data_IF_042182317578
#
_entry.id   IF_042182317578
#
_cell.length_a   1.000
_cell.length_b   1.000
_cell.length_c   1.000
_cell.angle_alpha   90.00
_cell.angle_beta   90.00
_cell.angle_gamma   90.00
#
_symmetry.space_group_name_H-M   'P 1'
#
loop_
_entity.id
_entity.type
_entity.pdbx_description
1 polymer ?
#
# COMPACT_ATOMS: atom_id res chain seq x y z
N UNK A 1 76.70 31.67 -39.97
CA UNK A 1 76.98 31.35 -38.34
C UNK A 1 75.74 32.17 -37.39
N UNK A 2 75.41 33.41 -37.70
CA UNK A 2 74.37 34.18 -36.71
C UNK A 2 72.85 33.62 -37.34
N UNK A 3 72.41 33.16 -38.12
CA UNK A 3 71.31 32.74 -38.43
C UNK A 3 70.69 30.97 -37.34
N UNK A 4 71.69 30.50 -37.13
CA UNK A 4 71.80 29.32 -36.27
C UNK A 4 71.50 29.65 -34.69
N UNK A 5 72.39 30.58 -34.21
CA UNK A 5 71.84 31.22 -32.96
C UNK A 5 70.85 31.86 -32.61
N UNK A 6 70.13 32.45 -33.61
CA UNK A 6 68.52 33.33 -33.61
C UNK A 6 67.45 32.21 -33.23
N UNK A 7 67.61 30.95 -34.13
CA UNK A 7 66.92 29.82 -34.04
C UNK A 7 66.69 29.12 -32.49
N UNK A 8 68.19 28.68 -32.24
CA UNK A 8 68.36 28.18 -30.45
C UNK A 8 67.58 28.85 -29.59
N UNK A 9 68.37 30.10 -29.39
CA UNK A 9 67.40 31.12 -28.77
C UNK A 9 65.97 31.31 -28.79
N UNK A 10 64.93 31.69 -30.01
CA UNK A 10 64.16 31.42 -30.28
C UNK A 10 63.34 30.32 -29.58
N UNK A 11 63.74 28.86 -30.10
CA UNK A 11 63.25 27.70 -29.20
C UNK A 11 63.38 27.77 -27.74
N UNK A 12 64.43 28.46 -26.90
CA UNK A 12 64.42 28.77 -25.98
C UNK A 12 63.44 29.46 -25.01
N UNK A 13 63.38 30.51 -25.34
CA UNK A 13 61.94 31.66 -25.09
C UNK A 13 60.70 30.86 -25.51
N UNK A 14 60.61 30.19 -26.70
CA UNK A 14 59.34 29.11 -26.89
C UNK A 14 59.34 28.40 -25.88
N UNK A 15 60.09 27.61 -25.82
CA UNK A 15 60.41 26.04 -24.31
C UNK A 15 60.08 26.93 -22.73
N UNK A 16 60.85 28.20 -22.73
CA UNK A 16 60.62 29.02 -21.39
C UNK A 16 58.73 29.36 -21.10
N UNK A 17 58.38 30.28 -22.39
CA UNK A 17 56.84 30.13 -22.30
C UNK A 17 56.03 29.19 -22.11
N UNK A 18 56.07 27.63 -22.67
CA UNK A 18 54.98 27.09 -22.48
C UNK A 18 55.50 26.63 -21.56
N UNK A 19 56.46 26.13 -20.96
CA UNK A 19 56.39 26.45 -19.37
C UNK A 19 56.08 27.23 -18.38
N UNK A 20 56.35 28.47 -18.60
CA UNK A 20 55.52 29.64 -17.34
C UNK A 20 53.60 29.22 -18.09
N UNK A 21 53.23 28.99 -19.26
CA UNK A 21 52.09 28.79 -19.47
C UNK A 21 51.29 27.65 -18.74
N UNK A 22 52.07 26.64 -18.77
CA UNK A 22 51.76 25.21 -17.84
C UNK A 22 52.15 25.30 -16.55
N UNK A 23 53.00 25.67 -15.77
CA UNK A 23 53.20 26.15 -14.65
C UNK A 23 52.25 27.38 -14.40
N UNK A 24 51.13 28.33 -14.96
CA UNK A 24 50.50 28.99 -14.86
C UNK A 24 49.42 28.36 -14.86
N UNK A 25 48.64 27.62 -15.90
CA UNK A 25 47.50 26.35 -15.95
C UNK A 25 47.73 25.63 -14.30
N UNK A 26 48.39 25.45 -14.36
CA UNK A 26 48.64 24.17 -12.84
C UNK A 26 48.76 25.18 -11.37
N UNK A 27 48.92 26.01 -11.10
CA UNK A 27 49.06 26.86 -10.26
C UNK A 27 47.61 27.07 -10.25
N UNK A 28 46.47 27.54 -11.20
CA UNK A 28 45.37 27.98 -11.80
C UNK A 28 44.41 26.88 -10.68
N UNK A 29 44.49 25.50 -11.43
CA UNK A 29 44.28 24.51 -11.16
C UNK A 29 43.98 24.35 -9.75
N UNK A 30 44.75 24.25 -9.24
CA UNK A 30 45.57 23.93 -7.52
C UNK A 30 44.79 25.17 -6.75
N UNK A 31 44.52 26.11 -7.36
CA UNK A 31 43.74 28.00 -6.62
C UNK A 31 42.35 26.98 -6.80
N UNK A 32 42.07 26.87 -7.76
CA UNK A 32 40.84 26.48 -7.94
C UNK A 32 40.49 25.12 -7.09
N UNK A 33 41.29 24.32 -6.95
CA UNK A 33 41.03 23.04 -6.33
C UNK A 33 41.04 23.75 -4.79
N UNK A 34 42.17 24.53 -4.18
CA UNK A 34 42.53 24.82 -2.61
C UNK A 34 40.40 25.83 -2.43
N UNK A 35 40.46 26.49 -3.21
CA UNK A 35 39.09 27.45 -3.07
C UNK A 35 37.37 26.33 -3.30
N UNK A 36 37.48 25.18 -4.03
CA UNK A 36 36.88 24.43 -4.13
C UNK A 36 36.52 23.36 -2.69
N UNK A 37 37.91 23.07 -1.80
CA UNK A 37 37.99 22.42 -1.19
C UNK A 37 37.69 23.15 0.33
N UNK A 38 38.25 24.34 0.20
CA UNK A 38 37.30 25.57 1.35
C UNK A 38 36.19 25.57 1.21
N UNK A 39 35.60 26.07 0.01
CA UNK A 39 33.66 25.99 -0.26
C UNK A 39 33.58 24.82 0.53
N UNK A 40 33.66 23.54 0.35
CA UNK A 40 33.32 22.65 0.66
C UNK A 40 33.19 22.33 2.57
N UNK A 41 34.46 22.35 2.78
CA UNK A 41 34.72 22.19 4.33
C UNK A 41 33.15 23.40 4.71
N UNK A 42 33.43 24.44 4.30
CA UNK A 42 32.21 25.61 4.37
C UNK A 42 30.90 25.07 4.79
N UNK A 43 30.17 24.02 3.52
CA UNK A 43 29.21 23.80 3.07
C UNK A 43 28.85 22.59 4.46
N UNK A 44 29.98 21.65 4.20
CA UNK A 44 30.20 20.28 5.57
C UNK A 44 30.07 20.90 6.95
N UNK A 45 30.32 22.05 6.89
CA UNK A 45 30.23 22.60 8.76
C UNK A 45 29.09 23.13 9.17
N UNK A 46 28.05 23.02 7.84
CA UNK A 46 26.35 23.76 8.06
C UNK A 46 25.81 21.94 8.22
N UNK A 47 26.47 21.46 8.30
CA UNK A 47 25.13 19.64 8.35
C UNK A 47 25.77 19.69 9.84
N UNK A 48 24.57 19.37 11.28
CA UNK A 48 24.42 19.21 11.98
C UNK A 48 24.34 17.45 12.32
N UNK A 49 24.80 16.65 13.40
CA UNK A 49 24.27 15.45 13.92
C UNK A 49 22.89 15.58 14.54
N UNK A 50 22.19 15.15 13.79
CA UNK A 50 21.07 14.91 14.83
C UNK A 50 20.65 13.51 15.79
N UNK A 51 19.79 13.53 16.62
CA UNK A 51 19.67 12.76 17.91
C UNK A 51 18.61 12.03 17.31
N UNK A 52 18.27 11.40 15.93
CA UNK A 52 17.72 10.60 15.61
C UNK A 52 18.87 9.23 15.52
N UNK A 53 18.79 8.37 16.30
CA UNK A 53 19.76 7.27 16.12
C UNK A 53 18.93 6.05 17.06
N UNK A 54 17.82 6.12 17.10
CA UNK A 54 17.52 4.34 17.92
C UNK A 54 15.97 4.36 17.79
N UNK A 55 15.21 4.95 16.81
CA UNK A 55 14.03 4.41 16.28
C UNK A 55 13.50 4.65 15.26
N UNK A 56 14.33 3.88 14.49
CA UNK A 56 14.19 3.63 13.00
C UNK A 56 14.24 1.42 12.77
N UNK A 57 13.05 1.44 12.20
CA UNK A 57 13.14 0.11 12.08
C UNK A 57 13.02 -0.23 10.66
N UNK A 58 13.61 -0.88 9.92
CA UNK A 58 13.57 -1.18 8.85
C UNK A 58 13.53 -2.71 8.73
N UNK A 59 12.73 -3.50 7.81
CA UNK A 59 11.92 -4.97 7.62
C UNK A 59 11.87 -5.50 9.32
N UNK A 60 11.53 -4.66 9.46
CA UNK A 60 10.99 -5.35 11.36
C UNK A 60 12.17 -5.26 12.12
N UNK A 61 13.02 -4.91 12.08
CA UNK A 61 14.24 -4.93 12.99
C UNK A 61 15.04 -3.59 12.78
N UNK A 62 15.55 -3.63 14.24
CA UNK A 62 16.41 -1.80 14.43
C UNK A 62 17.54 -1.84 13.00
N UNK A 63 17.24 -0.69 12.80
CA UNK A 63 18.12 -0.53 11.72
C UNK A 63 19.53 0.04 12.45
N UNK A 64 20.54 -0.71 11.63
CA UNK A 64 22.31 -0.45 12.37
C UNK A 64 22.49 0.55 11.31
N UNK A 65 22.59 1.58 11.94
CA UNK A 65 22.94 3.05 11.25
C UNK A 65 24.39 3.49 11.96
N UNK A 66 25.48 3.25 11.90
CA UNK A 66 26.76 3.57 12.78
C UNK A 66 26.96 5.05 12.09
N UNK A 67 26.74 5.53 10.81
CA UNK A 67 26.28 7.06 10.55
C UNK A 67 25.68 8.18 11.15
N UNK A 68 25.47 9.22 11.55
CA UNK A 68 24.30 9.91 11.81
C UNK A 68 23.83 10.17 10.88
N UNK A 69 22.31 10.34 11.11
CA UNK A 69 21.70 11.43 10.20
C UNK A 69 22.15 12.70 10.33
N UNK A 70 22.31 13.70 9.15
CA UNK A 70 22.65 15.51 9.30
C UNK A 70 20.88 15.99 9.18
N UNK A 71 21.60 17.12 9.74
CA UNK A 71 20.29 18.64 9.47
C UNK A 71 20.93 19.38 8.99
N UNK A 72 20.37 20.12 8.07
CA UNK A 72 20.64 21.61 7.56
C UNK A 72 19.44 22.10 6.89
N UNK A 73 19.36 23.41 7.72
CA UNK A 73 17.84 24.21 6.83
C UNK A 73 16.67 23.11 6.83
N UNK A 74 16.29 22.95 8.05
CA UNK A 74 15.04 21.75 8.71
C UNK A 74 15.24 20.58 8.00
N UNK A 75 16.09 20.18 7.10
CA UNK A 75 16.46 19.23 6.02
C UNK A 75 16.96 17.79 6.69
N UNK A 76 16.67 17.09 6.80
CA UNK A 76 17.40 15.73 7.41
C UNK A 76 17.94 15.10 6.24
N UNK A 77 18.63 14.41 6.17
CA UNK A 77 20.07 14.14 5.81
C UNK A 77 20.43 12.75 6.05
N UNK A 78 20.07 11.62 4.95
CA UNK A 78 20.58 10.16 5.32
C UNK A 78 21.95 9.35 4.49
N UNK A 79 22.79 9.09 5.11
CA UNK A 79 23.83 8.78 4.35
C UNK A 79 23.20 7.24 3.75
N UNK A 80 23.29 7.29 2.20
CA UNK A 80 22.30 6.22 1.42
C UNK A 80 22.75 4.49 1.29
N UNK A 81 23.67 4.42 1.27
CA UNK A 81 24.41 3.47 1.47
C UNK A 81 24.11 2.60 2.46
N UNK A 82 24.29 2.47 3.59
CA UNK A 82 23.97 2.23 5.08
C UNK A 82 22.65 1.78 5.18
N UNK A 83 22.07 3.19 4.98
CA UNK A 83 20.03 2.53 4.57
C UNK A 83 19.97 1.60 3.52
N UNK A 84 20.39 1.85 2.59
CA UNK A 84 20.25 0.73 1.38
C UNK A 84 20.80 -0.85 2.01
N UNK A 85 21.68 -1.09 2.44
CA UNK A 85 22.48 -2.06 3.43
C UNK A 85 21.22 -2.48 4.34
N UNK A 86 20.65 -1.83 5.23
CA UNK A 86 19.72 -2.17 6.09
C UNK A 86 18.20 -2.60 5.32
N UNK A 87 18.12 -2.20 4.15
CA UNK A 87 17.07 -2.60 3.27
C UNK A 87 17.46 -4.07 2.37
N UNK A 88 18.55 -4.50 2.96
CA UNK A 88 19.11 -5.75 2.47
C UNK A 88 19.06 -5.65 0.56
N UNK A 89 19.27 -4.66 0.19
CA UNK A 89 19.37 -3.73 -1.09
C UNK A 89 20.86 -3.70 -1.71
N UNK A 90 21.31 -3.82 -2.98
CA UNK A 90 22.59 -3.88 -3.48
C UNK A 90 22.25 -2.42 -3.94
N UNK A 91 23.10 -1.00 -3.35
CA UNK A 91 23.25 0.10 -3.57
C UNK A 91 25.04 0.36 -3.58
N UNK A 92 25.45 1.18 -4.70
CA UNK A 92 26.54 1.48 -5.33
C UNK A 92 27.06 2.95 -5.88
N UNK A 93 28.04 3.42 -5.67
CA UNK A 93 28.08 4.83 -6.30
C UNK A 93 30.14 4.63 -6.73
N UNK A 94 29.62 5.76 -7.71
CA UNK A 94 31.62 5.88 -8.28
C UNK A 94 30.92 7.60 -8.41
N UNK A 95 32.07 8.29 -8.18
CA UNK A 95 32.77 9.43 -8.43
C UNK A 95 32.93 9.47 -10.28
N UNK A 96 32.41 10.67 -11.09
CA UNK A 96 32.39 11.44 -12.00
C UNK A 96 33.42 12.22 -12.39
N UNK A 97 33.55 13.05 -13.45
CA UNK A 97 34.13 14.48 -13.44
C UNK A 97 33.61 15.46 -12.61
N UNK A 98 34.17 16.56 -12.85
CA UNK A 98 33.09 17.76 -12.11
C UNK A 98 32.54 17.52 -11.26
N UNK A 99 32.94 16.54 -9.90
CA UNK A 99 31.79 15.93 -8.80
C UNK A 99 30.29 15.35 -9.21
N UNK A 100 30.44 15.01 -9.84
CA UNK A 100 29.03 13.80 -10.57
C UNK A 100 29.02 12.97 -9.87
N UNK A 101 28.10 11.86 -9.76
CA UNK A 101 27.92 11.01 -8.93
C UNK A 101 27.39 10.10 -9.92
N UNK A 102 27.35 8.54 -10.45
CA UNK A 102 26.76 7.63 -10.46
C UNK A 102 26.29 6.94 -9.41
N UNK A 103 24.90 6.59 -9.24
CA UNK A 103 24.49 5.96 -7.97
C UNK A 103 23.78 4.76 -8.59
N UNK A 104 24.25 3.72 -8.57
CA UNK A 104 23.44 2.23 -8.64
C UNK A 104 22.37 1.92 -7.41
N UNK A 105 21.54 1.76 -8.08
CA UNK A 105 20.32 1.52 -7.16
C UNK A 105 19.34 0.04 -7.79
N UNK A 106 19.19 -1.05 -7.12
CA UNK A 106 18.21 -2.20 -8.04
C UNK A 106 18.87 -2.06 -9.19
N UNK A 107 17.71 -1.87 -10.11
CA UNK A 107 18.24 -2.13 -11.28
C UNK A 107 18.12 -0.66 -12.36
N UNK A 108 18.20 0.46 -11.37
CA UNK A 108 18.35 1.72 -12.07
C UNK A 108 19.36 2.47 -11.42
N UNK A 109 19.86 2.96 -12.34
CA UNK A 109 20.87 4.02 -12.15
C UNK A 109 20.63 5.57 -12.58
N UNK A 110 20.93 6.42 -11.35
CA UNK A 110 20.84 7.49 -11.16
C UNK A 110 22.29 8.44 -11.61
N UNK A 111 22.04 9.60 -11.50
CA UNK A 111 22.91 10.49 -12.09
C UNK A 111 22.45 11.95 -11.33
N UNK A 112 23.76 11.52 -10.01
CA UNK A 112 23.32 12.69 -9.10
C UNK A 112 25.09 13.81 -8.91
N UNK A 113 25.21 15.19 -8.14
CA UNK A 113 26.12 16.20 -8.15
C UNK A 113 26.03 16.37 -7.11
N UNK A 114 27.44 16.53 -6.00
CA UNK A 114 27.72 17.03 -5.24
C UNK A 114 27.35 18.83 -4.86
N UNK A 115 26.65 18.80 -4.41
CA UNK A 115 25.96 20.08 -3.89
C UNK A 115 24.50 20.73 -4.80
N UNK A 116 24.30 19.72 -5.61
CA UNK A 116 22.86 19.72 -6.52
C UNK A 116 21.83 18.85 -5.41
N UNK A 117 20.71 19.91 -6.26
CA UNK A 117 19.38 18.84 -5.73
C UNK A 117 18.59 17.74 -6.81
N UNK A 118 19.35 17.98 -7.60
CA UNK A 118 19.07 17.31 -8.77
C UNK A 118 19.32 15.84 -8.88
N UNK A 119 18.30 14.66 -9.14
CA UNK A 119 18.44 13.83 -9.68
C UNK A 119 17.97 13.14 -11.16
N UNK A 120 18.92 12.50 -11.94
CA UNK A 120 18.33 12.38 -13.27
C UNK A 120 18.36 10.96 -13.46
N UNK A 121 17.66 10.17 -14.19
CA UNK A 121 17.37 8.75 -14.32
C UNK A 121 18.28 8.71 -15.64
N UNK A 122 19.39 7.57 -15.77
CA UNK A 122 20.29 7.20 -16.97
C UNK A 122 19.66 6.93 -17.66
N UNK A 123 18.46 6.17 -17.53
CA UNK A 123 17.53 5.06 -19.04
C UNK A 123 16.34 5.84 -19.27
N UNK A 124 15.88 7.16 -18.81
CA UNK A 124 14.80 7.85 -19.09
C UNK A 124 14.76 8.83 -19.24
N UNK A 125 16.12 9.87 -19.26
CA UNK A 125 16.10 11.09 -18.68
C UNK A 125 15.64 11.82 -17.90
N UNK A 126 14.38 11.98 -17.39
CA UNK A 126 14.22 12.07 -16.42
C UNK A 126 14.51 12.97 -15.75
N UNK A 127 14.31 13.95 -14.80
CA UNK A 127 14.98 14.54 -13.55
C UNK A 127 13.92 14.83 -12.60
N UNK A 128 14.03 14.47 -11.53
CA UNK A 128 13.58 14.86 -10.41
C UNK A 128 14.89 15.88 -9.31
N UNK A 129 13.78 16.92 -8.80
CA UNK A 129 14.47 18.05 -7.82
C UNK A 129 13.90 17.64 -6.78
N UNK A 130 14.92 17.90 -5.69
CA UNK A 130 14.67 17.36 -4.45
C UNK A 130 15.11 18.64 -3.85
N UNK A 131 14.13 18.72 -2.00
CA UNK A 131 14.64 20.36 -1.54
C UNK A 131 15.63 19.81 -1.11
N UNK A 132 16.70 19.20 -0.71
CA UNK A 132 17.99 18.83 -0.41
C UNK A 132 18.88 18.75 -1.34
N UNK A 133 20.42 19.18 -1.21
CA UNK A 133 21.72 19.07 -1.72
C UNK A 133 22.15 17.61 -1.75
N UNK A 134 22.42 17.10 -2.87
CA UNK A 134 23.19 15.94 -2.42
C UNK A 134 24.72 16.45 -1.92
N UNK A 135 25.24 15.52 -1.13
CA UNK A 135 26.75 16.26 -0.09
C UNK A 135 27.28 14.95 0.23
N UNK A 136 28.82 14.83 -0.18
CA UNK A 136 29.78 13.42 0.11
C UNK A 136 30.52 13.88 1.88
N UNK A 137 30.55 13.76 2.29
CA UNK A 137 31.10 13.46 4.60
C UNK A 137 30.69 12.20 5.08
N UNK A 138 32.08 12.24 5.53
CA UNK A 138 32.21 11.30 6.61
C UNK A 138 32.43 9.61 5.93
N UNK A 139 33.20 10.09 4.65
CA UNK A 139 33.07 8.36 3.93
C UNK A 139 31.94 7.83 3.53
N UNK A 140 30.57 8.75 2.87
CA UNK A 140 29.62 8.43 2.69
C UNK A 140 28.59 9.48 1.70
N UNK A 141 27.82 9.06 0.91
CA UNK A 141 26.89 10.25 0.25
C UNK A 141 26.00 10.31 0.97
N UNK A 142 25.68 11.56 1.74
CA UNK A 142 24.52 11.84 2.11
C UNK A 142 23.42 12.47 0.89
N UNK A 143 21.99 11.87 1.20
CA UNK A 143 21.01 12.42 0.25
C UNK A 143 19.72 12.72 1.59
N UNK A 144 19.20 14.11 0.74
CA UNK A 144 18.01 14.75 1.48
C UNK A 144 16.83 13.53 1.86
N UNK A 145 16.14 13.45 2.75
CA UNK A 145 15.00 12.21 3.18
C UNK A 145 14.05 12.12 1.78
N UNK A 146 13.91 13.31 0.86
CA UNK A 146 13.09 13.47 0.09
C UNK A 146 13.42 12.74 -0.96
N UNK A 147 15.06 12.43 -1.10
CA UNK A 147 15.51 11.32 -2.43
C UNK A 147 14.79 9.49 -2.01
N UNK A 148 15.26 9.94 -0.65
CA UNK A 148 14.48 8.08 -0.47
C UNK A 148 12.95 7.85 -0.71
N UNK A 149 11.89 8.91 -0.25
CA UNK A 149 10.89 8.80 -0.93
C UNK A 149 10.22 8.95 -2.84
N UNK A 150 11.47 9.56 -2.89
CA UNK A 150 10.77 10.03 -4.61
C UNK A 150 11.56 9.28 -5.61
N UNK A 151 13.02 8.42 -5.20
CA UNK A 151 13.85 7.84 -5.74
C UNK A 151 13.81 6.49 -5.26
N UNK A 152 13.80 5.88 -4.27
CA UNK A 152 14.32 4.57 -3.63
C UNK A 152 12.74 3.65 -3.56
N UNK A 153 11.56 4.32 -3.81
CA UNK A 153 10.39 3.92 -3.44
C UNK A 153 10.07 3.00 -2.27
N UNK A 154 10.50 4.05 -1.17
CA UNK A 154 10.64 3.32 0.22
C UNK A 154 9.03 3.73 0.44
N UNK A 155 8.59 2.88 1.63
CA UNK A 155 7.37 3.13 2.53
C UNK A 155 7.93 3.49 3.54
N UNK A 156 7.24 4.68 4.19
CA UNK A 156 7.57 5.52 5.44
C UNK A 156 6.39 5.43 6.51
N UNK A 157 6.55 5.17 7.58
CA UNK A 157 5.33 5.18 8.21
C UNK A 157 5.63 5.72 9.78
N UNK A 158 5.22 6.73 10.55
CA UNK A 158 5.83 7.32 11.93
C UNK A 158 4.57 6.97 12.83
N UNK A 159 5.35 6.14 13.44
CA UNK A 159 4.22 5.45 14.65
C UNK A 159 3.85 6.88 15.73
N UNK A 160 2.79 6.55 16.56
CA UNK A 160 2.48 7.82 17.67
C UNK A 160 3.56 8.15 18.52
N UNK A 161 4.53 7.02 18.73
CA UNK A 161 5.66 7.04 19.76
C UNK A 161 6.51 7.63 19.34
N UNK A 162 6.49 8.25 17.51
CA UNK A 162 7.94 8.51 17.24
C UNK A 162 8.92 7.29 16.16
N UNK A 163 8.82 6.42 16.54
CA UNK A 163 9.11 5.60 16.08
C UNK A 163 9.06 5.60 14.53
N UNK A 164 9.99 5.79 13.56
CA UNK A 164 9.70 5.56 12.04
C UNK A 164 9.98 4.00 11.51
N UNK A 165 9.33 3.54 10.78
CA UNK A 165 9.33 1.83 9.71
C UNK A 165 9.86 2.68 8.24
N UNK A 166 10.53 2.12 8.32
CA UNK A 166 10.69 2.12 6.87
C UNK A 166 10.80 0.74 5.89
N UNK A 167 10.56 0.90 4.99
CA UNK A 167 10.64 -0.62 3.96
C UNK A 167 10.66 -0.18 2.71
N UNK A 168 11.31 -1.09 2.08
CA UNK A 168 11.66 -1.10 0.11
C UNK A 168 11.31 -1.56 -0.46
N UNK A 169 10.12 -2.63 0.06
CA UNK A 169 8.78 -3.16 -0.83
C UNK A 169 8.15 -2.63 -1.94
N UNK A 170 8.29 -3.22 -3.50
CA UNK A 170 7.76 -2.64 -4.26
C UNK A 170 6.47 -1.91 -3.93
N UNK A 171 6.09 -0.49 -4.87
CA UNK A 171 3.99 -0.37 -4.27
C UNK A 171 3.62 -1.00 -5.57
N UNK A 172 2.81 -2.17 -4.84
CA UNK A 172 2.53 -3.18 -5.79
C UNK A 172 1.35 -2.91 -5.60
N UNK A 173 0.15 -2.80 -4.33
CA UNK A 173 -1.17 -2.54 -4.11
C UNK A 173 -1.37 -1.01 -4.12
N UNK A 174 -2.71 -0.88 -4.46
CA UNK A 174 -3.76 0.33 -4.73
C UNK A 174 -4.63 0.10 -3.81
N UNK A 175 -4.98 0.51 -2.35
CA UNK A 175 -5.51 0.26 -1.86
C UNK A 175 -6.98 2.41 -1.81
N UNK A 176 -7.19 2.80 -2.98
CA UNK A 176 -7.48 3.71 -3.24
C UNK A 176 -9.55 3.81 -2.84
N UNK A 177 -9.27 2.51 -3.02
CA UNK A 177 -11.17 1.86 -3.35
C UNK A 177 -11.60 1.98 -1.36
N UNK A 178 -10.78 1.88 -0.65
CA UNK A 178 -10.68 2.12 0.70
C UNK A 178 -11.60 3.28 1.17
N UNK A 179 -10.97 4.33 0.79
CA UNK A 179 -11.23 6.04 1.18
C UNK A 179 -12.98 5.80 1.20
N UNK A 180 -13.90 5.60 0.46
CA UNK A 180 -14.43 5.50 -0.06
C UNK A 180 -15.55 4.35 0.52
N UNK A 181 -15.02 3.08 0.88
CA UNK A 181 -15.78 2.10 0.96
C UNK A 181 -15.67 1.36 2.32
N UNK A 182 -15.90 1.57 3.27
CA UNK A 182 -16.08 1.18 4.43
C UNK A 182 -16.69 -0.73 5.01
N UNK A 183 -18.13 -0.30 4.22
CA UNK A 183 -18.16 -1.29 4.75
C UNK A 183 -17.85 -2.66 3.35
N UNK A 184 -17.38 -4.20 3.63
CA UNK A 184 -17.72 -4.69 2.92
C UNK A 184 -19.28 -5.63 3.02
N UNK A 185 -20.12 -6.00 1.55
CA UNK A 185 -20.79 -6.68 1.56
C UNK A 185 -20.66 -8.32 1.83
N UNK A 186 -21.25 -9.00 3.17
CA UNK A 186 -20.29 -9.86 3.72
C UNK A 186 -21.59 -11.32 2.86
N UNK A 187 -21.03 -12.12 2.02
CA UNK A 187 -21.63 -13.35 1.45
C UNK A 187 -22.57 -12.58 -0.03
N UNK A 188 -22.03 -11.42 -0.58
CA UNK A 188 -22.82 -10.58 -1.28
C UNK A 188 -23.62 -9.66 -0.60
N UNK A 189 -23.96 -9.76 0.74
CA UNK A 189 -24.39 -9.21 1.55
C UNK A 189 -25.83 -9.94 1.77
N UNK A 190 -26.92 -9.55 2.61
CA UNK A 190 -27.91 -10.29 3.75
C UNK A 190 -29.31 -9.53 2.81
N UNK A 191 -30.09 -10.81 1.89
CA UNK A 191 -31.68 -10.70 1.66
C UNK A 191 -32.79 -10.93 2.69
N UNK A 192 -33.48 -9.99 3.12
CA UNK A 192 -34.76 -10.39 3.58
C UNK A 192 -34.91 -10.73 4.95
N UNK A 193 -33.37 -10.82 5.54
CA UNK A 193 -33.02 -11.26 6.88
C UNK A 193 -32.32 -12.89 6.69
N UNK A 194 -31.79 -12.84 5.22
CA UNK A 194 -30.96 -14.27 5.89
C UNK A 194 -29.64 -13.57 4.98
N UNK A 195 -28.69 -14.32 5.55
CA UNK A 195 -27.24 -14.10 5.21
C UNK A 195 -26.63 -15.20 4.79
N UNK A 196 -25.17 -15.35 4.35
CA UNK A 196 -24.76 -16.75 3.54
C UNK A 196 -25.23 -16.96 2.28
N UNK A 197 -26.12 -16.24 1.58
CA UNK A 197 -27.07 -16.58 0.35
C UNK A 197 -25.75 -16.46 -1.02
N UNK A 198 -24.74 -15.66 -0.64
CA UNK A 198 -24.01 -15.51 -2.43
C UNK A 198 -25.06 -15.54 -3.24
N UNK A 199 -26.50 -14.83 -3.15
CA UNK A 199 -27.16 -14.72 -4.37
C UNK A 199 -27.00 -13.38 -5.24
N UNK A 200 -27.34 -13.52 -6.12
CA UNK A 200 -27.97 -12.80 -7.79
C UNK A 200 -28.64 -11.65 -7.16
N UNK A 201 -29.65 -12.13 -6.18
CA UNK A 201 -30.65 -11.48 -5.89
C UNK A 201 -29.62 -10.19 -4.39
N UNK A 202 -28.81 -10.85 -3.19
CA UNK A 202 -27.94 -9.94 -2.34
C UNK A 202 -27.11 -9.30 -2.99
N UNK A 203 -26.55 -9.46 -4.32
CA UNK A 203 -25.50 -8.95 -4.91
C UNK A 203 -26.19 -7.64 -5.71
N UNK A 204 -27.28 -7.75 -5.74
CA UNK A 204 -27.99 -6.44 -6.74
C UNK A 204 -28.88 -5.53 -5.72
N UNK A 205 -29.15 -5.95 -4.53
CA UNK A 205 -29.47 -4.76 -3.81
C UNK A 205 -28.64 -4.63 -2.43
N UNK A 206 -27.32 -5.14 -2.73
CA UNK A 206 -26.06 -4.39 -2.07
C UNK A 206 -25.71 -3.09 -2.88
N UNK A 207 -25.74 -3.64 -4.38
CA UNK A 207 -25.03 -2.48 -5.09
C UNK A 207 -26.03 -1.73 -5.50
N UNK A 208 -26.97 -1.93 -5.53
CA UNK A 208 -28.15 -0.70 -5.50
C UNK A 208 -28.37 -0.01 -4.01
N UNK A 209 -28.00 -0.43 -3.11
CA UNK A 209 -28.01 0.37 -1.81
C UNK A 209 -26.29 1.42 -1.61
N UNK A 210 -25.65 1.08 -2.78
CA UNK A 210 -24.79 1.67 -2.85
C UNK A 210 -23.12 1.44 -2.19
N UNK A 211 -23.35 0.16 -2.12
CA UNK A 211 -22.02 -1.25 -1.72
C UNK A 211 -21.14 -0.62 -2.92
N UNK A 212 -19.56 -0.65 -2.71
CA UNK A 212 -18.93 -1.19 -3.98
C UNK A 212 -18.16 -2.18 -3.81
N UNK A 213 -17.96 -2.82 -2.18
CA UNK A 213 -17.12 -3.42 -2.26
C UNK A 213 -18.06 -4.79 -1.82
N UNK A 214 -17.85 -6.35 -2.07
CA UNK A 214 -18.89 -7.32 -2.24
C UNK A 214 -17.43 -8.58 -1.52
N UNK A 215 -18.03 -9.21 -0.62
CA UNK A 215 -17.16 -10.16 -0.44
C UNK A 215 -17.95 -11.46 -0.64
N UNK A 216 -17.30 -12.02 -1.95
CA UNK A 216 -18.06 -13.43 -1.59
C UNK A 216 -17.30 -15.44 -1.49
N UNK A 217 -17.93 -15.59 -0.89
CA UNK A 217 -17.57 -17.38 -0.56
C UNK A 217 -17.28 -18.05 -1.69
N UNK A 218 -16.35 -18.92 -2.27
CA UNK A 218 -16.14 -19.63 -3.35
C UNK A 218 -15.53 -20.78 -2.80
N UNK A 219 -16.01 -22.08 -3.50
CA UNK A 219 -15.95 -23.43 -3.41
C UNK A 219 -15.50 -23.95 -5.19
N UNK A 220 -14.73 -24.90 -5.24
CA UNK A 220 -14.76 -25.54 -6.43
C UNK A 220 -16.40 -26.74 -6.79
N UNK A 221 -17.03 -26.90 -7.68
CA UNK A 221 -17.99 -27.70 -7.76
C UNK A 221 -17.01 -29.14 -8.14
N UNK A 222 -17.87 -30.55 -8.43
CA UNK A 222 -17.38 -31.73 -8.32
C UNK A 222 -16.87 -31.76 -9.72
N UNK A 223 -17.35 -30.77 -10.77
CA UNK A 223 -16.35 -30.79 -12.21
C UNK A 223 -15.16 -29.81 -12.22
N UNK A 224 -15.51 -28.89 -11.07
CA UNK A 224 -13.91 -27.82 -10.97
C UNK A 224 -14.15 -26.55 -11.49
N UNK A 225 -15.38 -26.08 -11.28
CA UNK A 225 -15.66 -25.04 -11.45
C UNK A 225 -15.80 -24.25 -10.25
N UNK A 226 -15.83 -22.91 -10.39
CA UNK A 226 -15.63 -21.63 -8.72
C UNK A 226 -17.33 -21.42 -8.71
N UNK A 227 -17.87 -22.19 -7.69
CA UNK A 227 -19.48 -21.54 -7.55
C UNK A 227 -19.48 -20.81 -5.95
N UNK A 228 -20.51 -20.14 -6.17
CA UNK A 228 -20.42 -19.25 -4.53
C UNK A 228 -21.12 -19.71 -3.71
N UNK A 229 -20.75 -20.93 -2.75
CA UNK A 229 -21.28 -21.56 -2.18
C UNK A 229 -20.38 -21.32 -0.83
N UNK A 230 -20.98 -21.39 0.46
CA UNK A 230 -20.25 -20.64 1.94
C UNK A 230 -19.18 -22.52 2.59
N UNK A 231 -20.27 -23.12 2.60
CA UNK A 231 -20.19 -24.60 2.80
C UNK A 231 -21.04 -25.62 2.46
N UNK A 232 -20.82 -26.90 2.77
CA UNK A 232 -21.99 -27.95 2.47
C UNK A 232 -22.09 -28.84 3.86
N UNK A 233 -21.74 -28.23 4.82
CA UNK A 233 -21.80 -28.66 6.21
C UNK A 233 -23.30 -28.69 6.37
N UNK A 234 -23.91 -30.12 7.24
CA UNK A 234 -25.69 -30.03 7.56
C UNK A 234 -26.28 -28.66 7.60
N UNK A 235 -25.98 -27.66 8.24
CA UNK A 235 -26.59 -26.48 9.31
C UNK A 235 -26.71 -25.51 8.15
N UNK A 236 -25.46 -25.34 7.65
CA UNK A 236 -25.31 -24.83 6.25
C UNK A 236 -26.37 -25.00 5.35
N UNK A 237 -26.07 -26.78 4.82
CA UNK A 237 -27.71 -26.59 3.55
C UNK A 237 -28.93 -26.31 4.20
N UNK A 238 -29.50 -27.17 5.82
CA UNK A 238 -30.67 -26.60 5.92
C UNK A 238 -31.04 -25.23 5.76
N UNK A 239 -30.11 -24.56 6.31
CA UNK A 239 -30.19 -22.64 6.61
C UNK A 239 -31.01 -22.11 5.01
N UNK A 240 -29.54 -23.22 4.05
CA UNK A 240 -30.06 -22.52 3.04
C UNK A 240 -31.04 -22.99 1.96
N UNK A 241 -31.50 -23.53 2.34
CA UNK A 241 -32.85 -24.79 1.69
C UNK A 241 -31.88 -25.55 0.62
N UNK A 242 -30.83 -25.89 0.67
CA UNK A 242 -30.12 -26.51 -0.52
C UNK A 242 -29.82 -28.35 -0.11
N UNK A 243 -29.95 -28.81 -1.18
CA UNK A 243 -30.08 -30.33 -0.98
C UNK A 243 -28.93 -30.86 -0.18
N UNK A 244 -29.51 -31.48 1.21
CA UNK A 244 -28.50 -32.26 2.56
C UNK A 244 -27.72 -33.42 1.63
N UNK A 245 -27.47 -34.15 0.33
CA UNK A 245 -27.06 -35.02 -0.44
C UNK A 245 -25.40 -34.29 -0.46
N UNK A 246 -25.23 -32.89 -1.18
CA UNK A 246 -24.36 -32.48 -1.33
C UNK A 246 -23.31 -31.79 0.02
N UNK A 247 -23.79 -32.47 1.31
CA UNK A 247 -22.63 -32.86 2.36
C UNK A 247 -21.96 -34.02 2.09
N UNK A 248 -22.34 -35.19 0.93
CA UNK A 248 -21.33 -36.36 1.16
C UNK A 248 -20.71 -35.85 -0.33
N UNK A 249 -21.58 -34.81 -1.21
CA UNK A 249 -21.02 -34.77 -2.79
C UNK A 249 -21.25 -33.80 -3.04
N UNK A 250 -20.30 -33.17 -3.36
CA UNK A 250 -20.56 -31.57 -4.51
C UNK A 250 -20.85 -31.62 -5.07
N UNK A 251 -21.98 -30.19 -5.70
CA UNK A 251 -22.97 -30.58 -7.04
C UNK A 251 -21.98 -30.39 -8.04
N UNK A 252 -22.43 -30.74 -9.37
CA UNK A 252 -21.48 -29.99 -10.80
C UNK A 252 -22.18 -28.06 -10.79
N UNK A 253 -21.22 -27.72 -11.33
CA UNK A 253 -21.92 -26.43 -11.44
C UNK A 253 -23.30 -26.23 -11.95
N UNK A 254 -23.28 -27.08 -12.82
CA UNK A 254 -25.25 -26.95 -13.82
C UNK A 254 -26.05 -27.51 -12.86
N UNK A 255 -25.85 -28.75 -12.04
CA UNK A 255 -26.69 -28.82 -10.40
C UNK A 255 -26.99 -27.40 -9.95
N UNK A 256 -25.92 -26.98 -9.41
CA UNK A 256 -25.94 -25.95 -8.59
C UNK A 256 -26.44 -24.50 -8.95
N UNK A 257 -26.39 -24.27 -10.31
CA UNK A 257 -27.26 -23.10 -10.81
C UNK A 257 -28.50 -23.09 -11.39
N UNK A 258 -29.21 -24.33 -11.27
CA UNK A 258 -30.55 -24.81 -11.37
C UNK A 258 -31.05 -24.96 -10.04
N UNK A 259 -30.50 -25.20 -8.77
CA UNK A 259 -30.94 -25.24 -7.55
C UNK A 259 -31.37 -23.91 -6.93
N UNK A 260 -32.02 -23.61 -6.62
CA UNK A 260 -32.55 -21.78 -5.74
C UNK A 260 -32.42 -22.53 -4.44
N UNK A 261 -31.49 -21.27 -3.82
CA UNK A 261 -31.41 -21.19 -2.36
C UNK A 261 -32.74 -20.49 -1.74
N UNK A 262 -33.73 -21.69 -0.66
CA UNK A 262 -34.71 -21.00 -0.26
C UNK A 262 -35.35 -21.51 -0.82
N UNK A 263 -35.95 -22.16 -1.94
CA UNK A 263 -36.69 -22.34 -3.20
C UNK A 263 -37.34 -20.97 -3.86
N UNK A 264 -36.14 -20.19 -3.69
CA UNK A 264 -36.68 -18.19 -3.82
C UNK A 264 -35.14 -17.45 -4.79
N UNK A 265 -34.10 -17.52 -4.26
CA UNK A 265 -32.92 -17.15 -4.38
C UNK A 265 -31.59 -17.54 -5.65
N UNK A 266 -31.63 -16.70 -6.74
CA UNK A 266 -30.13 -17.48 -7.54
C UNK A 266 -29.26 -18.41 -7.14
N UNK A 267 -28.49 -19.16 -7.20
CA UNK A 267 -27.31 -19.12 -6.62
C UNK A 267 -26.43 -18.69 -8.34
N UNK A 268 -25.16 -18.61 -7.93
CA UNK A 268 -24.08 -18.03 -8.45
C UNK A 268 -23.07 -18.44 -8.70
N UNK A 269 -22.40 -18.76 -10.06
CA UNK A 269 -20.80 -18.83 -10.32
C UNK A 269 -19.75 -17.90 -10.77
N UNK A 270 -18.96 -17.89 -10.15
CA UNK A 270 -17.66 -16.68 -10.94
C UNK A 270 -17.91 -16.24 -11.85
N UNK A 271 -18.43 -16.52 -12.98
CA UNK A 271 -18.31 -16.14 -14.40
C UNK A 271 -19.55 -15.60 -14.30
N UNK A 272 -20.53 -15.31 -13.46
CA UNK A 272 -21.82 -14.38 -14.04
C UNK A 272 -21.62 -13.44 -13.03
N UNK A 273 -20.54 -13.58 -12.04
CA UNK A 273 -20.47 -12.26 -11.10
C UNK A 273 -19.38 -11.64 -11.45
N UNK A 274 -18.00 -11.93 -12.47
CA UNK A 274 -17.22 -11.61 -13.54
C UNK A 274 -17.80 -10.48 -14.38
N UNK A 275 -19.20 -11.08 -15.23
CA UNK A 275 -19.82 -10.53 -15.88
C UNK A 275 -20.83 -9.18 -15.40
N UNK A 276 -21.07 -9.67 -13.95
CA UNK A 276 -21.54 -8.29 -13.26
C UNK A 276 -20.66 -7.51 -13.22
N UNK A 277 -19.43 -7.34 -12.32
CA UNK A 277 -18.07 -6.59 -12.43
C UNK A 277 -17.94 -5.80 -13.83
N UNK A 278 -17.85 -6.27 -14.73
CA UNK A 278 -17.87 -5.77 -16.06
C UNK A 278 -19.01 -4.52 -16.04
N UNK A 279 -19.93 -5.09 -16.12
CA UNK A 279 -21.12 -4.10 -16.32
C UNK A 279 -21.25 -2.73 -15.51
N UNK A 280 -20.78 -3.42 -13.75
CA UNK A 280 -20.64 -2.37 -13.34
C UNK A 280 -18.65 -1.99 -12.22
N UNK A 281 -18.36 -1.19 -13.33
CA UNK A 281 -16.45 -1.02 -13.46
C UNK A 281 -16.01 -0.59 -11.45
N UNK A 282 -17.02 0.00 -10.92
CA UNK A 282 -17.12 0.81 -9.70
C UNK A 282 -16.82 -0.12 -8.80
N UNK A 283 -17.09 -1.79 -9.17
CA UNK A 283 -17.24 -2.88 -8.35
C UNK A 283 -15.85 -3.29 -7.49
N UNK A 284 -15.58 -3.65 -6.51
CA UNK A 284 -14.28 -4.54 -6.26
C UNK A 284 -15.25 -5.74 -5.40
N UNK A 285 -14.34 -6.70 -5.73
CA UNK A 285 -14.48 -8.23 -4.93
C UNK A 285 -13.46 -8.75 -4.46
N UNK A 286 -13.75 -9.14 -2.90
CA UNK A 286 -12.99 -9.79 -1.89
C UNK A 286 -13.18 -10.85 -2.48
N UNK A 287 -12.43 -12.14 -2.11
CA UNK A 287 -12.52 -13.38 -2.49
C UNK A 287 -12.07 -14.18 -0.99
N UNK A 288 -13.25 -14.95 -0.83
CA UNK A 288 -12.96 -15.70 0.20
C UNK A 288 -12.96 -17.01 -0.21
N UNK A 289 -11.94 -17.99 -0.54
CA UNK A 289 -12.13 -19.27 -0.36
C UNK A 289 -12.12 -20.02 0.06
N UNK A 290 -13.54 -20.92 0.20
CA UNK A 290 -13.76 -21.86 1.83
C UNK A 290 -12.97 -23.13 1.73
N UNK A 291 -12.15 -23.57 0.90
CA UNK A 291 -10.52 -24.18 0.97
C UNK A 291 -9.27 -23.21 1.19
N UNK A 292 -8.38 -23.91 2.22
CA UNK A 292 -7.39 -23.43 2.18
C UNK A 292 -5.92 -24.14 2.11
N UNK A 293 -6.26 -25.24 1.63
CA UNK A 293 -5.22 -26.17 1.00
C UNK A 293 -4.35 -25.34 -0.32
N UNK A 294 -3.00 -25.22 -0.31
CA UNK A 294 -2.33 -24.75 -1.11
C UNK A 294 -2.53 -24.72 -2.51
N UNK A 295 -2.47 -26.14 -2.66
CA UNK A 295 -3.35 -27.34 -4.17
C UNK A 295 -4.20 -26.39 -4.30
N UNK A 296 -5.26 -26.91 -3.84
CA UNK A 296 -6.58 -25.87 -3.99
C UNK A 296 -6.85 -24.55 -3.92
N UNK A 297 -5.96 -23.46 -3.42
CA UNK A 297 -6.16 -22.41 -3.35
C UNK A 297 -5.33 -21.97 -4.98
N UNK A 298 -4.80 -22.67 -5.44
CA UNK A 298 -4.08 -21.85 -6.56
C UNK A 298 -4.91 -22.89 -7.53
N UNK A 299 -5.59 -23.53 -7.49
CA UNK A 299 -6.39 -24.27 -9.06
C UNK A 299 -7.55 -23.03 -8.83
N UNK A 300 -8.33 -22.50 -7.48
CA UNK A 300 -9.11 -22.09 -7.49
C UNK A 300 -8.84 -20.34 -8.31
N UNK A 301 -7.55 -19.76 -7.84
CA UNK A 301 -7.26 -18.64 -8.15
C UNK A 301 -6.74 -18.88 -10.20
N UNK A 302 -6.67 -20.19 -10.47
CA UNK A 302 -5.49 -20.33 -11.72
C UNK A 302 -7.43 -19.95 -12.56
N UNK A 303 -8.27 -20.96 -11.97
CA UNK A 303 -9.50 -20.56 -13.02
C UNK A 303 -10.07 -19.32 -12.53
N UNK A 304 -10.14 -18.76 -11.42
CA UNK A 304 -10.77 -17.13 -11.00
C UNK A 304 -9.98 -16.37 -12.45
N UNK A 305 -8.95 -16.00 -12.71
CA UNK A 305 -7.76 -15.72 -13.74
C UNK A 305 -8.61 -15.68 -15.06
N UNK A 306 -8.41 -17.02 -15.33
CA UNK A 306 -8.80 -17.64 -16.79
C UNK A 306 -10.07 -17.21 -16.85
N UNK A 307 -11.42 -17.32 -16.04
CA UNK A 307 -13.13 -16.84 -16.07
C UNK A 307 -12.57 -15.08 -16.45
N UNK A 308 -12.37 -14.33 -15.57
CA UNK A 308 -12.10 -13.09 -15.89
C UNK A 308 -11.37 -12.58 -16.79
N UNK A 309 -10.47 -13.10 -17.52
CA UNK A 309 -9.53 -13.31 -18.82
C UNK A 309 -10.59 -13.07 -19.85
N UNK A 310 -11.26 -14.17 -19.66
CA UNK A 310 -12.22 -14.63 -20.89
C UNK A 310 -13.14 -13.29 -20.79
N UNK A 311 -13.96 -13.58 -19.84
CA UNK A 311 -14.98 -12.08 -19.59
C UNK A 311 -14.35 -10.72 -19.96
N UNK A 312 -13.67 -10.21 -19.30
CA UNK A 312 -12.86 -9.05 -19.25
C UNK A 312 -11.84 -9.06 -18.13
N UNK A 313 -10.58 -8.53 -18.96
CA UNK A 313 -9.45 -8.64 -18.39
C UNK A 313 -9.61 -7.65 -17.38
N UNK A 314 -9.92 -6.48 -17.19
CA UNK A 314 -9.94 -5.35 -16.55
C UNK A 314 -10.74 -5.19 -15.27
N UNK A 315 -11.65 -6.75 -14.94
CA UNK A 315 -11.65 -7.14 -13.55
C UNK A 315 -11.08 -7.68 -12.78
N UNK A 316 -10.06 -8.27 -13.26
CA UNK A 316 -8.75 -8.62 -12.43
C UNK A 316 -8.22 -7.35 -11.79
N UNK A 317 -8.24 -6.04 -11.79
CA UNK A 317 -7.85 -5.38 -11.26
C UNK A 317 -8.26 -4.71 -10.04
N UNK A 318 -9.74 -5.39 -9.62
CA UNK A 318 -10.65 -4.74 -8.74
C UNK A 318 -10.84 -6.28 -8.21
N UNK A 319 -10.30 -7.41 -8.34
CA UNK A 319 -9.99 -8.66 -7.19
C UNK A 319 -8.93 -8.40 -6.30
N UNK A 320 -9.52 -8.74 -4.54
CA UNK A 320 -8.77 -8.69 -3.11
C UNK A 320 -8.68 -9.81 -3.12
N UNK A 321 -7.34 -10.52 -3.44
CA UNK A 321 -7.34 -11.70 -2.30
C UNK A 321 -7.45 -11.50 -1.39
N UNK A 322 -8.32 -12.47 -0.57
CA UNK A 322 -8.02 -12.79 0.72
C UNK A 322 -6.95 -14.13 1.32
N UNK A 323 -6.05 -13.71 1.79
CA UNK A 323 -4.90 -14.92 2.85
C UNK A 323 -5.59 -14.88 3.99
N UNK A 324 -4.91 -16.32 4.62
CA UNK A 324 -5.40 -16.60 5.72
C UNK A 324 -3.77 -17.04 6.83
N UNK A 325 -2.94 -17.37 5.74
CA UNK A 325 -1.85 -17.63 6.53
C UNK A 325 -0.65 -17.00 4.93
N UNK A 326 0.80 -16.97 5.95
CA UNK A 326 1.77 -16.25 5.47
C UNK A 326 2.10 -17.00 3.23
N UNK A 327 2.07 -18.38 4.23
CA UNK A 327 2.39 -19.37 3.00
C UNK A 327 1.38 -19.31 1.82
N UNK A 328 0.26 -18.85 1.81
CA UNK A 328 -0.72 -18.69 0.54
C UNK A 328 0.08 -17.10 0.02
N UNK A 329 0.69 -16.04 0.30
CA UNK A 329 0.56 -15.17 -0.57
C UNK A 329 1.71 -15.69 -1.66
N UNK A 330 2.80 -15.91 -1.52
CA UNK A 330 3.62 -16.64 -3.23
C UNK A 330 2.84 -17.07 -4.14
N UNK A 331 2.20 -18.12 -3.66
CA UNK A 331 1.03 -19.28 -4.59
C UNK A 331 0.31 -18.48 -5.41
N UNK A 332 -0.62 -17.31 -4.64
CA UNK A 332 -1.69 -16.21 -5.22
C UNK A 332 -1.05 -15.31 -6.11
N UNK A 333 0.17 -14.31 -4.95
CA UNK A 333 0.56 -13.41 -6.17
C UNK A 333 1.52 -13.45 -7.55
N UNK A 334 1.90 -15.16 -7.66
CA UNK A 334 2.56 -15.98 -8.56
C UNK A 334 1.46 -16.05 -9.56
N UNK A 335 0.32 -15.84 -9.33
CA UNK A 335 -0.65 -16.58 -10.30
C UNK A 335 -1.22 -15.11 -11.16
N UNK A 336 -1.47 -13.85 -10.61
CA UNK A 336 -1.79 -12.77 -10.70
C UNK A 336 -1.12 -11.68 -10.05
N UNK A 337 -0.68 -10.92 -10.43
CA UNK A 337 -0.30 -9.64 -10.10
C UNK A 337 -1.65 -8.70 -9.87
N UNK A 338 -2.34 -9.31 -8.68
CA UNK A 338 -3.91 -8.63 -7.96
C UNK A 338 -3.24 -7.19 -7.35
N UNK A 339 -3.74 -6.19 -7.21
CA UNK A 339 -3.58 -4.82 -6.64
C UNK A 339 -4.00 -4.58 -5.57
N UNK A 340 -4.52 -5.31 -4.54
CA UNK A 340 -4.29 -4.86 -3.58
C UNK A 340 -4.84 -6.60 -2.83
N UNK A 341 -4.57 -6.60 -1.51
CA UNK A 341 -5.13 -7.90 -0.72
C UNK A 341 -5.35 -7.88 0.67
N UNK A 342 -5.92 -8.30 1.59
CA UNK A 342 -6.23 -8.72 2.65
C UNK A 342 -6.38 -9.57 3.38
N UNK A 343 -5.26 -9.20 4.46
CA UNK A 343 -4.87 -10.93 5.40
C UNK A 343 -5.87 -11.10 6.08
N UNK A 344 -6.53 -11.78 6.58
CA UNK A 344 -7.87 -12.94 6.97
C UNK A 344 -7.61 -13.43 8.29
N UNK A 345 -8.10 -13.33 9.21
CA UNK A 345 -7.03 -14.09 10.28
C UNK A 345 -8.39 -15.53 11.18
N UNK A 346 -9.18 -15.34 10.41
CA UNK A 346 -10.51 -16.53 11.36
C UNK A 346 -10.26 -17.96 11.16
N UNK A 347 -9.58 -18.53 10.11
CA UNK A 347 -8.84 -19.44 10.38
C UNK A 347 -7.30 -19.99 10.94
N UNK A 348 -7.40 -19.12 11.64
CA UNK A 348 -5.85 -19.01 12.79
C UNK A 348 -7.04 -19.31 14.12
N UNK A 349 -6.29 -20.51 14.55
CA UNK A 349 -6.66 -21.04 15.89
C UNK A 349 -6.05 -19.52 16.84
N UNK A 350 -4.40 -19.79 16.69
CA UNK A 350 -4.32 -18.66 17.70
C UNK A 350 -3.82 -17.47 17.00
N UNK A 351 -3.60 -15.73 17.78
CA UNK A 351 -3.45 -14.89 16.88
C UNK A 351 -1.76 -14.36 17.30
N UNK A 352 -0.75 -14.63 16.93
CA UNK A 352 0.67 -14.10 16.91
C UNK A 352 0.62 -13.04 15.83
N UNK A 353 0.23 -11.61 17.05
CA UNK A 353 0.27 -10.27 16.47
C UNK A 353 1.10 -9.85 15.89
N UNK A 354 2.62 -10.19 16.11
CA UNK A 354 3.91 -9.41 16.06
C UNK A 354 3.71 -10.00 14.49
N UNK A 355 3.67 -11.66 14.31
CA UNK A 355 3.82 -11.85 12.91
C UNK A 355 2.87 -11.60 11.94
N UNK A 356 2.42 -11.32 11.86
CA UNK A 356 0.60 -10.73 11.44
C UNK A 356 1.05 -9.15 10.70
N UNK A 357 0.86 -8.63 11.96
CA UNK A 357 1.92 -7.44 11.46
C UNK A 357 3.03 -6.82 10.75
N UNK A 358 3.89 -7.54 11.10
CA UNK A 358 5.06 -7.54 10.61
C UNK A 358 4.87 -8.21 9.03
N UNK A 359 4.60 -9.29 8.79
CA UNK A 359 4.40 -9.73 7.46
C UNK A 359 3.52 -9.10 6.62
N UNK A 360 2.32 -8.38 6.84
CA UNK A 360 1.60 -7.45 6.03
C UNK A 360 2.09 -6.18 6.00
N UNK A 361 3.02 -5.05 6.91
CA UNK A 361 3.69 -4.45 6.63
C UNK A 361 4.91 -5.12 5.25
N UNK A 362 5.45 -5.83 5.95
CA UNK A 362 6.60 -6.29 4.58
C UNK A 362 6.20 -6.40 3.38
N UNK A 363 4.87 -6.97 3.40
CA UNK A 363 4.37 -6.83 1.82
C UNK A 363 3.65 -6.16 1.37
N UNK A 364 3.15 -5.12 2.00
CA UNK A 364 2.43 -3.76 2.06
C UNK A 364 0.75 -4.10 1.50
N UNK A 365 0.78 -5.02 2.42
CA UNK A 365 -0.47 -5.27 2.70
C UNK A 365 -1.38 -4.46 4.05
N UNK A 366 -2.32 -3.37 3.22
CA UNK A 366 -3.10 -2.16 4.74
C UNK A 366 -3.97 -2.59 5.24
N UNK A 367 -5.05 -4.08 5.08
CA UNK A 367 -5.60 -4.39 5.66
C UNK A 367 -5.93 -5.60 6.43
N UNK A 368 -5.78 -5.68 7.82
CA UNK A 368 -5.93 -6.92 8.42
C UNK A 368 -7.14 -7.07 8.96
N UNK A 369 -8.15 -8.26 8.55
CA UNK A 369 -9.79 -8.61 8.89
C UNK A 369 -9.28 -9.26 9.89
N UNK A 370 -10.35 -9.35 11.28
CA UNK A 370 -10.63 -10.06 12.38
C UNK A 370 -11.93 -10.13 12.85
N UNK A 371 -12.20 -11.08 13.50
CA UNK A 371 -13.74 -11.45 14.26
C UNK A 371 -13.60 -10.83 15.63
N UNK A 372 -14.54 -11.19 16.00
CA UNK A 372 -14.88 -10.39 17.61
C UNK A 372 -13.35 -11.07 18.59
N UNK A 373 -13.56 -12.12 18.42
CA UNK A 373 -12.52 -12.95 19.46
C UNK A 373 -11.20 -12.30 19.01
N UNK A 374 -10.66 -12.01 18.36
CA UNK A 374 -9.53 -11.90 17.79
C UNK A 374 -8.86 -10.28 18.17
N UNK A 375 -9.95 -9.47 18.50
CA UNK A 375 -10.02 -7.83 18.57
C UNK A 375 -9.21 -7.58 19.35
N UNK A 376 -8.00 -6.69 19.57
CA UNK A 376 -7.51 -6.61 20.83
C UNK A 376 -6.90 -5.11 20.74
N UNK A 377 -6.88 -4.49 21.94
CA UNK A 377 -6.09 -3.21 21.65
C UNK A 377 -4.66 -3.44 21.29
N UNK A 378 -3.44 -4.32 21.96
CA UNK A 378 -2.40 -4.70 21.33
C UNK A 378 -2.30 -4.69 20.01
N UNK A 379 -3.45 -5.62 19.04
CA UNK A 379 -3.40 -5.81 17.78
C UNK A 379 -3.47 -4.32 17.20
N UNK A 380 -4.64 -3.66 17.79
CA UNK A 380 -5.28 -2.30 17.20
C UNK A 380 -3.91 -1.24 16.71
N UNK A 381 -3.31 -1.14 17.93
CA UNK A 381 -2.10 -0.38 18.08
C UNK A 381 -0.98 -0.46 17.12
N UNK A 382 -0.47 -1.70 17.36
CA UNK A 382 0.87 -2.11 16.35
C UNK A 382 0.06 -1.83 14.80
N UNK A 383 -0.90 -2.37 14.13
CA UNK A 383 -1.42 -1.82 12.82
C UNK A 383 -0.92 -0.56 13.31
N UNK A 384 -2.16 0.24 13.66
CA UNK A 384 -2.46 1.69 13.89
C UNK A 384 -0.86 2.26 13.37
N UNK A 385 0.43 1.59 14.43
CA UNK A 385 1.62 2.37 14.14
C UNK A 385 2.52 2.07 12.71
N UNK A 386 1.94 0.61 12.31
CA UNK A 386 2.28 0.45 10.88
C UNK A 386 1.56 0.94 9.62
N UNK A 387 0.83 2.09 10.09
CA UNK A 387 -0.54 1.87 8.78
C UNK A 387 -1.13 1.44 8.08
N UNK A 388 -1.40 0.44 8.69
CA UNK A 388 -2.23 -1.09 8.78
C UNK A 388 -3.45 -0.92 8.86
N UNK A 389 -4.74 -0.88 7.76
CA UNK A 389 -6.65 -0.78 8.56
C UNK A 389 -6.95 -2.03 9.51
N UNK A 390 -7.68 -1.84 10.66
CA UNK A 390 -8.11 -3.08 11.02
C UNK A 390 -9.53 -3.20 10.41
N UNK A 391 -9.88 -4.46 10.12
CA UNK A 391 -11.11 -4.14 9.31
C UNK A 391 -12.06 -5.70 10.39
N UNK A 392 -12.81 -5.44 10.59
CA UNK A 392 -14.15 -6.36 11.63
C UNK A 392 -15.20 -7.24 10.51
N UNK A 393 -14.93 -8.35 10.93
CA UNK A 393 -16.36 -9.08 10.40
C UNK A 393 -16.72 -10.08 11.53
N UNK A 394 -18.29 -10.44 11.69
CA UNK A 394 -18.93 -9.53 10.86
C UNK A 394 -20.15 -8.74 11.77
N UNK A 395 -20.38 -7.93 11.16
CA UNK A 395 -21.51 -6.74 12.01
C UNK A 395 -22.14 -6.12 11.75
N UNK A 396 -23.74 -6.61 12.08
CA UNK A 396 -25.09 -5.75 11.24
C UNK A 396 -25.55 -4.67 12.49
N UNK A 397 -25.32 -4.38 13.47
CA UNK A 397 -25.34 -3.16 14.80
C UNK A 397 -24.64 -1.81 14.76
N UNK A 398 -25.30 -1.23 13.85
CA UNK A 398 -25.08 0.32 13.41
C UNK A 398 -24.81 0.86 14.74
N UNK A 399 -25.02 1.09 16.41
CA UNK A 399 -24.34 0.98 17.04
C UNK A 399 -23.24 1.04 17.83
N UNK A 400 -23.18 -0.33 17.51
CA UNK A 400 -21.62 -1.20 17.68
C UNK A 400 -20.78 -1.02 16.94
N UNK A 401 -20.98 -0.81 15.49
CA UNK A 401 -20.22 -0.26 14.38
C UNK A 401 -19.68 1.53 15.14
N UNK A 402 -20.41 2.18 14.83
CA UNK A 402 -20.52 3.56 15.43
C UNK A 402 -19.14 3.42 16.66
N UNK A 403 -19.67 2.41 17.69
CA UNK A 403 -18.51 2.56 18.81
C UNK A 403 -17.57 2.20 18.34
N UNK A 404 -17.01 1.22 17.65
CA UNK A 404 -15.83 0.48 17.33
C UNK A 404 -14.99 1.34 16.56
N UNK A 405 -16.02 2.05 15.38
CA UNK A 405 -14.88 3.16 14.44
C UNK A 405 -14.36 3.90 15.03
N UNK A 406 -15.07 4.42 16.46
CA UNK A 406 -14.07 5.56 17.53
C UNK A 406 -12.99 5.21 17.92
N UNK A 407 -12.76 4.02 17.96
CA UNK A 407 -11.53 2.58 18.70
C UNK A 407 -10.54 2.27 17.37
N UNK A 408 -10.73 3.39 16.62
CA UNK A 408 -9.47 2.21 15.40
C UNK A 408 -9.98 1.35 14.56
N UNK A 409 -11.07 0.69 14.76
CA UNK A 409 -11.33 0.05 13.33
C UNK A 409 -11.89 1.06 11.74
N UNK A 410 -11.20 0.55 10.88
CA UNK A 410 -11.15 1.41 9.76
C UNK A 410 -12.45 0.77 9.13
N UNK A 411 -12.74 -0.46 8.89
CA UNK A 411 -14.06 -1.05 8.42
C UNK A 411 -14.73 -2.08 8.73
N UNK A 412 -15.47 -2.75 7.85
CA UNK A 412 -16.77 -3.71 8.63
C UNK A 412 -17.17 -4.70 7.24
N UNK A 413 -17.14 -5.98 7.47
CA UNK A 413 -17.81 -6.73 6.94
C UNK A 413 -19.27 -6.66 7.49
N UNK A 414 -20.62 -6.95 6.68
CA UNK A 414 -21.65 -6.95 7.43
C UNK A 414 -22.10 -7.39 5.92
N UNK A 415 -23.85 -8.15 6.63
CA UNK A 415 -25.37 -8.52 5.99
C UNK A 415 -25.79 -7.11 5.59
N UNK A 416 -26.37 -6.20 6.46
CA UNK A 416 -27.23 -5.30 6.38
C UNK A 416 -27.17 -4.08 6.26
N UNK A 417 -25.76 -3.75 6.76
CA UNK A 417 -25.13 -2.08 6.89
C UNK A 417 -24.81 -1.51 5.54
N UNK A 418 -24.69 -0.70 5.79
CA UNK A 418 -25.57 0.35 6.02
C UNK A 418 -27.13 0.96 5.75
N UNK A 419 -27.69 0.97 6.96
CA UNK A 419 -28.82 0.66 7.21
C UNK A 419 -29.78 1.86 5.86
N UNK A 420 -29.46 2.63 5.71
CA UNK A 420 -29.09 4.01 4.54
C UNK A 420 -28.33 3.85 3.38
N UNK A 421 -29.27 4.37 2.20
CA UNK A 421 -28.49 3.90 1.05
C UNK A 421 -27.08 4.87 0.82
N UNK A 422 -25.91 4.17 0.45
CA UNK A 422 -25.19 5.37 0.06
C UNK A 422 -24.85 6.50 -0.89
N UNK A 423 -25.23 7.22 -1.19
CA UNK A 423 -25.89 8.26 -2.84
C UNK A 423 -23.94 8.20 -3.52
N UNK A 424 -24.26 7.95 -4.63
CA UNK A 424 -23.18 8.08 -5.17
C UNK A 424 -23.47 8.47 -6.25
N UNK A 425 -21.58 9.82 -7.06
CA UNK A 425 -22.53 10.56 -8.20
C UNK A 425 -22.32 9.14 -9.72
N UNK A 426 -22.35 9.94 -10.84
CA UNK A 426 -22.04 9.30 -12.10
C UNK A 426 -20.74 8.56 -12.12
N UNK A 427 -19.24 9.27 -11.56
CA UNK A 427 -17.98 8.52 -11.22
C UNK A 427 -17.69 7.47 -10.38
N UNK A 428 -19.24 7.08 -9.76
CA UNK A 428 -19.47 6.30 -8.60
C UNK A 428 -18.63 7.12 -7.20
N UNK A 429 -18.61 7.99 -7.17
CA UNK A 429 -18.02 8.63 -5.89
C UNK A 429 -18.92 8.87 -4.88
N UNK A 430 -18.80 8.93 -3.46
CA UNK A 430 -19.86 9.24 -2.30
C UNK A 430 -19.94 10.31 -2.60
N UNK A 431 -21.24 10.73 -2.34
CA UNK A 431 -21.68 11.78 -2.25
C UNK A 431 -22.19 12.64 -0.66
N UNK A 432 -21.36 13.40 -0.30
CA UNK A 432 -21.84 13.73 1.31
C UNK A 432 -22.33 14.79 1.48
N UNK A 433 -23.70 14.92 1.49
CA UNK A 433 -24.63 15.77 1.96
C UNK A 433 -24.64 16.11 3.34
N UNK A 434 -24.03 17.99 3.33
CA UNK A 434 -23.01 18.06 4.50
C UNK A 434 -24.51 18.68 5.68
N UNK A 435 -26.40 18.09 5.39
CA UNK A 435 -27.12 19.02 6.20
C UNK A 435 -27.56 17.65 7.15
N UNK A 436 -26.47 16.52 7.49
CA UNK A 436 -27.12 15.77 8.42
C UNK A 436 -26.26 15.43 9.22
N UNK A 437 -24.82 16.56 9.36
CA UNK A 437 -24.19 16.66 10.52
C UNK A 437 -24.19 17.68 11.31
N UNK A 438 -25.11 17.98 11.90
CA UNK A 438 -25.36 18.93 12.77
C UNK A 438 -26.89 18.37 14.28
N UNK A 439 -26.74 17.27 14.86
CA UNK A 439 -27.63 18.08 15.87
C UNK A 439 -27.62 18.80 16.84
N UNK A 440 -26.54 20.04 17.32
CA UNK A 440 -26.79 20.48 18.08
C UNK A 440 -26.59 21.64 17.79
N UNK A 441 -27.98 22.61 17.12
CA UNK A 441 -28.09 23.52 17.56
C UNK A 441 -29.81 23.76 17.11
N UNK A 442 -30.37 23.03 17.45
CA UNK A 442 -31.73 23.76 17.86
C UNK A 442 -32.57 23.37 19.20
N UNK A 443 -31.64 23.74 20.27
CA UNK A 443 -32.53 24.57 21.57
C UNK A 443 -31.96 25.25 22.20
N UNK A 444 -32.37 26.42 21.44
CA UNK A 444 -32.62 28.04 22.36
C UNK A 444 -32.80 28.84 21.23
N UNK A 445 -33.92 29.00 21.20
CA UNK A 445 -34.97 29.92 20.68
C UNK A 445 -36.76 30.08 21.08
N UNK A 446 -36.52 29.34 22.32
CA UNK A 446 -37.81 29.62 23.16
C UNK A 446 -37.82 29.88 24.42
N UNK A 447 -37.49 31.12 24.76
CA UNK A 447 -37.52 31.79 26.11
C UNK A 447 -37.24 33.35 25.99
N UNK A 448 -38.61 34.18 25.60
CA UNK A 448 -38.31 35.37 25.73
C UNK A 448 -39.98 35.97 26.11
N UNK A 449 -39.61 36.63 26.71
CA UNK A 449 -41.03 37.42 27.23
C UNK A 449 -42.56 36.83 27.80
N UNK A 450 -42.74 36.53 29.44
CA UNK A 450 -43.75 36.75 29.82
C UNK A 450 -43.47 37.24 31.25
N UNK A 451 -43.77 38.68 31.23
CA UNK A 451 -43.57 39.54 32.35
C UNK A 451 -44.98 40.63 32.21
N UNK A 452 -45.81 40.54 33.08
CA UNK A 452 -46.70 41.58 33.02
C UNK A 452 -48.18 41.01 32.91
N UNK A 453 -49.19 40.59 33.58
CA UNK A 453 -50.26 41.83 34.59
C UNK A 453 -50.58 41.14 35.51
N UNK A 454 -50.76 41.51 36.79
CA UNK A 454 -51.99 41.95 38.19
C UNK A 454 -53.14 40.48 37.64
N UNK A 455 -53.79 39.67 38.63
CA UNK A 455 -54.53 40.04 39.86
C UNK A 455 -54.69 38.68 40.60
#
# INVERSE_FOLDING_TARGET
MFKKVGKERLKLRIKKIVILMTSLLLILGLFKLFHYYGTQRKLISEFKDTKIRERLIINNKQAQMNKPYKIRNDIVYVPVLELCKNFNTQASYKFLPKGGIELKYRKATYLLKRGSNEVRFKNNKNVVKMDGIVQYMDDTLYVPLDFIYKILDVNVVQANDGTVYMDNYPKKFNYSWVKENRYIAHALGGINGNTYTNSREALERSYQRGLRVMEADMSLSSDGKLILLHSTDAESLANLGLPMSWKNKMPTEKEFLNTKIMNTYHTMNFEELAKYMKEHPDMYLVVDLKNNDIKEVERCYKELVKIAKNVDKSVLDRIIPQIYYQEMYKPVMNIYNFKSMIFTTYRMEELEVNKIVDFSYEHGIKIVAVNKFKFSKELTNKLVDRGISLYMFTYNDQEVVNRLRNNYVSGFYTDFLPKEKIERDDEGRVIVNKNLENPEENTNSQNGDSNSQSQ
#
